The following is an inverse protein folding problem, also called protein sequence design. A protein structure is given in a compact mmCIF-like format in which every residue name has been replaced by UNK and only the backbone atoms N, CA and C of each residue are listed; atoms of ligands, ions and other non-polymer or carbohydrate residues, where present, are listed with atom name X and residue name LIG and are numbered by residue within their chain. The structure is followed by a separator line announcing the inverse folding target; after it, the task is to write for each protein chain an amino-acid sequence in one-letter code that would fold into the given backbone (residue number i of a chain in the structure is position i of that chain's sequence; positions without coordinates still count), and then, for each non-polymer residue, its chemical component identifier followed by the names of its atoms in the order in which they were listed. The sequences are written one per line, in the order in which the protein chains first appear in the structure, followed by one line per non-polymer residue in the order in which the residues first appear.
data_IF_780996293211
#
_entry.id   IF_780996293211
#
_cell.length_a   1.000
_cell.length_b   1.000
_cell.length_c   1.000
_cell.angle_alpha   90.00
_cell.angle_beta   90.00
_cell.angle_gamma   90.00
#
_symmetry.space_group_name_H-M   'P 1'
#
loop_
_entity.id
_entity.type
_entity.pdbx_description
1 polymer ?
#
# COMPACT_ATOMS: atom_id res chain seq x y z
N UNK A 1 12.09 24.33 12.13
CA UNK A 1 10.30 24.21 12.75
C UNK A 1 9.16 23.68 11.36
N UNK A 2 9.45 24.04 10.23
CA UNK A 2 8.92 23.05 9.35
C UNK A 2 8.56 21.59 9.23
N UNK A 3 9.44 21.17 9.96
CA UNK A 3 9.47 19.17 10.20
C UNK A 3 8.03 18.72 10.44
N UNK A 4 7.61 19.40 11.90
CA UNK A 4 6.77 19.21 13.07
C UNK A 4 5.04 19.24 12.10
N UNK A 5 5.09 20.23 11.56
CA UNK A 5 4.04 20.08 10.57
C UNK A 5 3.11 19.35 9.50
N UNK A 6 4.53 19.06 8.85
CA UNK A 6 4.81 17.94 7.61
C UNK A 6 4.70 16.82 8.07
N UNK A 7 5.22 16.20 9.34
CA UNK A 7 5.08 14.98 10.00
C UNK A 7 3.31 14.92 10.46
N UNK A 8 2.84 15.46 11.04
CA UNK A 8 1.12 15.86 11.74
C UNK A 8 0.65 15.68 10.46
N UNK A 9 0.24 16.38 9.09
CA UNK A 9 -0.04 15.92 7.90
C UNK A 9 0.21 14.61 7.23
N UNK A 10 1.12 14.18 7.43
CA UNK A 10 1.62 12.79 6.63
C UNK A 10 0.70 11.34 7.46
N UNK A 11 1.08 11.36 8.36
CA UNK A 11 0.22 10.77 9.65
C UNK A 11 -1.39 10.59 9.50
N UNK A 12 -1.75 12.00 9.20
CA UNK A 12 -3.65 11.64 8.68
C UNK A 12 -3.83 11.33 7.17
N UNK A 13 -3.13 11.59 6.42
CA UNK A 13 -2.98 10.92 4.96
C UNK A 13 -2.33 9.60 4.90
N UNK A 14 -2.16 9.06 5.81
CA UNK A 14 -1.62 7.58 6.24
C UNK A 14 -3.17 6.81 5.98
N UNK A 15 -4.37 7.42 6.47
CA UNK A 15 -5.18 6.76 6.80
C UNK A 15 -5.45 5.78 5.60
N UNK A 16 -5.89 6.51 4.52
CA UNK A 16 -6.39 6.41 3.31
C UNK A 16 -5.92 5.07 3.12
N UNK A 17 -4.38 5.00 2.26
CA UNK A 17 -3.27 3.97 2.14
C UNK A 17 -3.01 2.63 3.35
N UNK A 18 -3.18 2.87 4.39
CA UNK A 18 -3.17 1.49 5.67
C UNK A 18 -4.28 0.67 5.03
N UNK A 19 -5.54 1.75 4.99
CA UNK A 19 -6.46 0.73 5.39
C UNK A 19 -6.97 0.13 3.76
N UNK A 20 -6.19 0.60 2.83
CA UNK A 20 -6.74 0.15 1.51
C UNK A 20 -5.38 -0.55 1.30
N UNK A 21 -4.01 -0.73 1.67
CA UNK A 21 -2.88 -1.84 2.03
C UNK A 21 -3.40 -3.12 2.52
N UNK A 22 -3.78 -2.87 3.50
CA UNK A 22 -4.65 -3.81 4.67
C UNK A 22 -5.41 -4.51 3.77
N UNK A 23 -6.54 -3.95 3.27
CA UNK A 23 -7.72 -4.51 2.40
C UNK A 23 -7.02 -5.49 1.03
N UNK A 24 -6.38 -5.19 0.65
CA UNK A 24 -5.88 -5.79 -1.11
C UNK A 24 -5.09 -6.61 -0.55
N UNK A 25 -3.98 -6.78 1.01
CA UNK A 25 -2.82 -7.86 1.12
C UNK A 25 -4.10 -8.86 1.50
N UNK A 26 -5.50 -8.46 2.77
CA UNK A 26 -5.89 -9.36 2.68
C UNK A 26 -6.84 -10.28 1.81
N UNK A 27 -7.29 -9.28 1.12
CA UNK A 27 -8.06 -10.55 -0.31
C UNK A 27 -6.46 -10.79 -1.03
N UNK A 28 -5.33 -10.47 -0.99
CA UNK A 28 -4.51 -11.06 -1.81
C UNK A 28 -4.09 -12.61 -1.28
N UNK A 29 -4.42 -12.75 0.24
CA UNK A 29 -3.80 -13.56 1.04
C UNK A 29 -4.91 -14.40 1.08
N UNK A 30 -6.50 -14.43 1.32
CA UNK A 30 -7.65 -14.94 0.72
C UNK A 30 -7.89 -15.41 -1.08
N UNK A 31 -6.86 -14.89 -1.82
CA UNK A 31 -6.95 -15.57 -3.30
C UNK A 31 -6.12 -16.45 -3.40
N UNK A 32 -4.56 -16.51 -2.46
CA UNK A 32 -3.70 -17.31 -2.35
C UNK A 32 -4.26 -18.83 -2.01
N UNK A 33 -4.75 -18.65 -1.33
CA UNK A 33 -5.06 -19.72 -0.04
C UNK A 33 -6.76 -20.49 -0.81
N UNK A 34 -6.99 -19.64 -2.05
CA UNK A 34 -8.32 -20.64 -2.80
C UNK A 34 -7.24 -20.92 -4.13
N UNK A 35 -6.27 -20.56 -4.56
CA UNK A 35 -5.87 -20.96 -5.58
C UNK A 35 -3.84 -20.48 -5.63
N UNK A 36 -2.99 -21.47 -4.90
CA UNK A 36 -1.74 -21.30 -4.41
C UNK A 36 -1.35 -21.27 -5.79
N UNK A 37 -1.37 -21.83 -6.94
CA UNK A 37 -0.64 -21.95 -8.26
C UNK A 37 -0.70 -20.48 -8.76
N UNK A 38 -1.98 -19.48 -8.29
CA UNK A 38 -2.05 -18.14 -8.44
C UNK A 38 -1.22 -17.22 -7.70
N UNK A 39 -0.43 -17.92 -6.95
CA UNK A 39 0.77 -16.83 -5.74
C UNK A 39 1.15 -16.01 -6.47
N UNK A 40 2.55 -16.28 -7.38
CA UNK A 40 3.53 -15.14 -8.41
C UNK A 40 2.42 -14.41 -8.81
N UNK A 41 1.63 -14.21 -9.38
CA UNK A 41 0.85 -13.89 -9.92
C UNK A 41 -0.19 -12.58 -9.09
N UNK A 42 -0.48 -13.23 -8.17
CA UNK A 42 -1.24 -12.12 -6.80
C UNK A 42 -0.02 -11.58 -5.77
N UNK A 43 0.94 -12.01 -5.65
CA UNK A 43 2.41 -11.18 -5.18
C UNK A 43 2.40 -10.34 -5.73
N UNK A 44 2.86 -10.45 -6.81
CA UNK A 44 3.03 -9.19 -8.12
C UNK A 44 2.42 -8.28 -8.00
N UNK A 45 1.23 -8.72 -8.26
CA UNK A 45 0.00 -7.86 -7.97
C UNK A 45 -0.16 -6.79 -6.67
N UNK A 46 0.31 -7.32 -5.54
CA UNK A 46 0.49 -6.73 -4.45
C UNK A 46 1.73 -5.91 -4.11
N UNK A 47 3.26 -6.42 -4.82
CA UNK A 47 4.29 -5.48 -4.60
C UNK A 47 3.52 -3.91 -5.59
N UNK A 48 3.24 -4.44 -6.71
CA UNK A 48 3.04 -3.65 -7.48
C UNK A 48 2.28 -2.62 -6.98
N UNK A 49 1.09 -2.74 -6.34
CA UNK A 49 0.31 -1.98 -5.65
C UNK A 49 0.91 -0.97 -4.70
N UNK A 50 1.84 -1.76 -3.78
CA UNK A 50 2.33 -1.43 -2.97
C UNK A 50 3.56 -0.08 -3.60
N UNK A 51 4.23 -0.16 -4.37
CA UNK A 51 5.22 0.76 -4.99
C UNK A 51 4.52 2.02 -5.88
N UNK A 52 3.50 1.61 -6.06
CA UNK A 52 2.76 2.72 -6.90
C UNK A 52 2.02 3.81 -5.86
N UNK A 53 1.95 3.56 -4.30
CA UNK A 53 0.81 4.02 -3.60
C UNK A 53 2.25 4.87 -2.61
N UNK A 54 3.45 4.57 -2.54
CA UNK A 54 4.48 4.66 -1.46
C UNK A 54 5.45 4.96 -2.00
N UNK A 55 5.98 4.38 -3.42
CA UNK A 55 6.69 4.88 -4.02
C UNK A 55 6.40 6.26 -5.15
N UNK A 56 5.76 7.13 -4.78
CA UNK A 56 5.60 8.58 -5.47
C UNK A 56 6.93 9.60 -4.95
N UNK A 57 7.51 9.42 -5.95
CA UNK A 57 8.37 10.68 -5.24
C UNK A 57 7.17 12.08 -4.46
N UNK A 58 7.98 12.31 -3.68
CA UNK A 58 6.69 13.39 -2.69
C UNK A 58 7.71 14.62 -2.97
N UNK A 59 8.15 15.04 -4.63
CA UNK A 59 8.08 16.04 -5.14
C UNK A 59 7.18 16.57 -6.07
N UNK A 60 5.89 16.13 -5.87
CA UNK A 60 5.00 16.09 -6.97
C UNK A 60 3.48 17.29 -6.09
N UNK A 61 3.81 16.97 -4.95
CA UNK A 61 2.72 17.78 -4.13
C UNK A 61 3.21 19.35 -3.73
#
# INVERSE_FOLDING_TARGET
MAPYISAKRKGLASIGPGVGQGTAAGQAVEGIARQPGAEGKIREQLIRFNNKFFNKPYKEL
#
